data_IF_529244691572
#
_entry.id   IF_529244691572
#
_cell.length_a   1.000
_cell.length_b   1.000
_cell.length_c   1.000
_cell.angle_alpha   90.00
_cell.angle_beta   90.00
_cell.angle_gamma   90.00
#
_symmetry.space_group_name_H-M   'P 1'
#
loop_
_entity.id
_entity.type
_entity.pdbx_description
1 polymer ?
#
# COMPACT_ATOMS: atom_id res chain seq x y z
N UNK A 1 13.75 0.56 6.99
CA UNK A 1 12.23 0.87 6.31
C UNK A 1 11.37 0.14 7.73
N UNK A 2 10.62 1.27 8.65
CA UNK A 2 9.74 0.97 9.70
C UNK A 2 8.25 0.51 9.13
N UNK A 3 7.76 0.16 9.39
CA UNK A 3 6.20 -0.17 8.84
C UNK A 3 5.32 0.76 10.48
N UNK A 4 4.69 1.30 10.42
CA UNK A 4 3.86 1.89 11.23
C UNK A 4 2.27 1.29 11.01
N UNK A 5 1.87 1.37 12.07
CA UNK A 5 0.13 0.73 11.93
C UNK A 5 -0.62 1.74 13.28
N UNK A 6 -1.58 2.23 12.71
CA UNK A 6 -2.54 3.00 13.54
C UNK A 6 -3.95 2.94 13.07
N UNK A 7 -4.85 2.74 13.58
CA UNK A 7 -6.00 1.90 13.97
C UNK A 7 -7.18 3.29 14.67
N UNK A 8 -8.23 3.62 13.58
CA UNK A 8 -8.92 4.69 13.72
C UNK A 8 -10.65 4.24 13.61
N UNK A 9 -11.62 4.04 14.55
CA UNK A 9 -12.48 3.56 13.88
C UNK A 9 -13.65 5.11 13.70
N UNK A 10 -14.16 4.93 12.41
CA UNK A 10 -14.79 5.83 12.03
C UNK A 10 -16.56 5.26 12.02
N UNK A 11 -17.20 6.34 11.37
CA UNK A 11 -18.28 6.31 11.51
C UNK A 11 -19.14 6.90 9.92
N UNK A 12 -19.33 6.70 8.89
CA UNK A 12 -19.56 6.61 7.53
C UNK A 12 -20.95 6.35 7.17
N UNK A 13 -22.31 7.06 7.22
CA UNK A 13 -23.83 6.35 6.50
C UNK A 13 -24.19 5.56 7.08
N UNK A 14 -24.09 6.08 8.96
CA UNK A 14 -24.74 5.38 9.87
C UNK A 14 -23.97 3.85 10.15
N UNK A 15 -22.65 3.33 9.41
CA UNK A 15 -21.89 2.32 9.39
C UNK A 15 -20.66 2.32 10.34
N UNK A 16 -20.48 1.72 11.29
CA UNK A 16 -19.24 1.68 12.53
C UNK A 16 -17.88 1.35 11.32
N UNK A 17 -16.87 1.72 11.19
CA UNK A 17 -15.59 1.08 10.05
C UNK A 17 -14.70 0.65 11.11
N UNK A 18 -14.03 -0.34 11.76
CA UNK A 18 -12.26 0.03 11.65
C UNK A 18 -11.28 -0.03 10.96
N UNK A 19 -10.88 1.23 10.59
CA UNK A 19 -9.69 1.70 9.75
C UNK A 19 -8.56 1.39 10.17
N UNK A 20 -7.90 0.62 9.52
CA UNK A 20 -6.33 0.35 9.94
C UNK A 20 -5.70 1.44 8.48
N UNK A 21 -4.58 1.74 9.13
CA UNK A 21 -3.70 2.51 7.91
C UNK A 21 -2.51 1.89 8.58
N UNK A 22 -1.43 1.79 7.40
CA UNK A 22 -0.24 0.97 7.60
C UNK A 22 0.64 2.47 6.52
N UNK A 23 1.59 2.94 7.19
CA UNK A 23 2.31 3.69 7.06
C UNK A 23 4.08 3.09 6.45
N UNK A 24 4.39 3.47 5.54
CA UNK A 24 5.83 2.90 5.42
C UNK A 24 7.05 4.56 5.08
N UNK A 25 7.30 5.06 5.89
CA UNK A 25 7.85 5.91 5.99
C UNK A 25 9.45 5.47 5.71
N UNK A 26 9.85 6.23 4.85
CA UNK A 26 11.71 6.72 4.03
C UNK A 26 11.38 5.64 3.37
N UNK A 27 10.52 5.22 2.30
CA UNK A 27 10.16 4.59 1.23
C UNK A 27 11.21 5.42 0.38
N UNK A 28 11.83 4.69 -1.10
CA UNK A 28 12.28 5.54 -1.69
C UNK A 28 13.88 6.58 -1.26
N UNK A 29 13.91 7.00 0.10
CA UNK A 29 15.12 8.15 0.61
C UNK A 29 16.34 7.75 1.01
N UNK A 30 16.62 6.02 0.64
CA UNK A 30 17.94 5.77 0.83
C UNK A 30 19.02 5.83 -0.42
N UNK A 31 19.96 6.05 -0.27
CA UNK A 31 21.01 6.08 -1.39
C UNK A 31 20.98 4.73 -2.30
N UNK A 32 20.84 3.53 -1.96
CA UNK A 32 20.42 2.21 -2.34
C UNK A 32 19.10 1.76 -2.00
N UNK A 33 18.28 1.51 -3.25
CA UNK A 33 16.88 1.34 -3.16
C UNK A 33 16.94 -0.13 -3.15
N UNK A 34 17.83 -0.80 -3.32
CA UNK A 34 17.76 -2.10 -3.41
C UNK A 34 17.32 -3.13 -2.59
N UNK A 35 15.77 -4.23 -2.92
CA UNK A 35 14.62 -4.24 -1.57
C UNK A 35 13.92 -3.75 -0.74
N UNK A 36 13.99 -1.80 -1.31
CA UNK A 36 13.23 -1.07 -0.59
C UNK A 36 11.52 -1.74 -0.27
N UNK A 37 11.17 -2.97 -1.02
CA UNK A 37 9.83 -3.39 -1.16
C UNK A 37 9.82 -4.60 0.16
N UNK A 38 11.09 -5.17 0.72
CA UNK A 38 10.68 -6.12 1.17
C UNK A 38 10.03 -6.52 2.46
N UNK A 39 10.61 -5.08 3.40
CA UNK A 39 9.41 -5.24 4.30
C UNK A 39 7.72 -4.93 4.01
N UNK A 40 7.70 -4.43 3.05
CA UNK A 40 5.94 -3.70 3.11
C UNK A 40 5.95 -5.34 2.51
N UNK A 41 6.40 -6.38 1.45
CA UNK A 41 6.02 -7.38 1.07
C UNK A 41 5.76 -8.43 2.93
N UNK A 42 6.82 -8.31 3.44
CA UNK A 42 7.09 -9.09 4.14
C UNK A 42 6.21 -8.97 5.86
N UNK A 43 5.81 -7.90 5.73
CA UNK A 43 4.78 -7.10 6.37
C UNK A 43 3.32 -8.21 6.47
N UNK A 44 3.01 -7.54 4.84
CA UNK A 44 1.55 -8.46 4.06
C UNK A 44 1.67 -9.67 4.76
N UNK A 45 2.80 -10.47 3.96
CA UNK A 45 2.77 -12.13 4.42
C UNK A 45 2.57 -12.45 5.72
N UNK A 46 3.10 -11.74 6.38
CA UNK A 46 3.00 -11.64 8.04
C UNK A 46 1.66 -11.90 8.29
N UNK A 47 0.88 -10.78 7.93
CA UNK A 47 -0.78 -10.95 8.28
C UNK A 47 -1.30 -12.13 7.37
N UNK A 48 -1.36 -12.36 6.39
CA UNK A 48 -1.81 -13.72 5.83
C UNK A 48 -1.48 -14.98 6.31
N UNK A 49 -0.50 -15.36 6.59
CA UNK A 49 -0.02 -16.10 7.86
C UNK A 49 -0.32 -16.27 9.06
N UNK A 50 -0.80 -15.05 9.98
CA UNK A 50 -1.47 -14.93 11.07
C UNK A 50 -3.01 -14.98 10.75
N UNK A 51 -3.38 -15.05 9.87
CA UNK A 51 -5.13 -15.69 9.37
C UNK A 51 -4.95 -16.80 9.46
N UNK A 52 -4.07 -17.32 8.37
CA UNK A 52 -3.98 -18.66 8.18
C UNK A 52 -3.98 -19.67 9.36
N UNK A 53 -2.90 -19.69 9.98
CA UNK A 53 -2.98 -20.05 11.42
C UNK A 53 -3.90 -20.36 12.62
N UNK A 54 -4.63 -18.73 12.44
CA UNK A 54 -5.98 -18.78 13.06
C UNK A 54 -7.19 -19.70 12.75
N UNK A 55 -7.35 -19.51 11.32
CA UNK A 55 -8.09 -20.36 10.67
C UNK A 55 -7.93 -21.92 10.84
N UNK A 56 -6.74 -22.53 10.33
CA UNK A 56 -6.31 -24.36 10.73
C UNK A 56 -6.52 -24.28 12.22
N UNK A 57 -6.49 -23.75 13.16
CA UNK A 57 -6.70 -24.09 14.91
C UNK A 57 -7.97 -25.03 14.77
N UNK A 58 -7.56 -25.83 15.84
CA UNK A 58 -8.67 -26.88 16.32
C UNK A 58 -9.87 -26.39 16.71
N UNK A 59 -9.69 -25.25 17.64
CA UNK A 59 -10.76 -24.05 18.40
C UNK A 59 -10.64 -23.07 17.39
N UNK A 60 -11.89 -22.87 16.27
CA UNK A 60 -11.42 -21.60 16.21
C UNK A 60 -12.20 -20.46 16.65
N UNK A 61 -12.03 -19.40 16.46
CA UNK A 61 -12.61 -18.44 17.92
C UNK A 61 -12.93 -17.32 16.23
N UNK A 62 -13.81 -16.50 16.24
CA UNK A 62 -14.12 -15.57 15.58
C UNK A 62 -12.39 -14.33 15.91
N UNK A 63 -11.87 -14.05 14.73
CA UNK A 63 -10.77 -13.19 14.55
C UNK A 63 -10.90 -11.99 13.63
N UNK A 64 -10.28 -10.99 14.34
CA UNK A 64 -10.58 -9.71 13.37
C UNK A 64 -9.96 -9.88 12.14
N UNK A 65 -9.84 -9.71 10.96
CA UNK A 65 -8.96 -9.78 10.03
C UNK A 65 -7.96 -8.60 9.83
N UNK A 66 -6.82 -9.11 9.92
CA UNK A 66 -5.82 -7.37 9.67
C UNK A 66 -5.44 -7.91 8.55
N UNK A 67 -5.36 -8.67 7.17
CA UNK A 67 -4.60 -8.15 6.35
C UNK A 67 -5.16 -7.05 5.63
N UNK A 68 -4.18 -6.79 5.03
CA UNK A 68 -4.04 -5.49 4.27
C UNK A 68 -4.99 -5.43 3.16
N UNK A 69 -6.06 -4.99 2.66
CA UNK A 69 -7.46 -5.13 1.97
C UNK A 69 -6.63 -4.33 0.44
N UNK A 70 -6.12 -3.02 0.67
CA UNK A 70 -5.66 -2.29 -0.26
C UNK A 70 -4.46 -1.46 -0.18
N UNK A 71 -3.46 -0.95 -1.35
CA UNK A 71 -2.18 -0.63 -1.01
C UNK A 71 -1.94 0.87 -2.16
N UNK A 72 -2.12 2.03 -1.20
CA UNK A 72 -2.13 3.57 -2.21
C UNK A 72 -0.67 3.66 -2.51
N UNK A 73 -0.58 3.81 -3.70
CA UNK A 73 0.54 3.53 -4.11
C UNK A 73 1.35 4.85 -4.89
N UNK A 74 1.34 6.14 -4.28
CA UNK A 74 2.01 7.19 -4.39
C UNK A 74 2.85 7.31 -5.15
N UNK A 75 2.51 7.76 -6.67
CA UNK A 75 3.69 7.61 -7.84
C UNK A 75 3.93 9.40 -7.97
N UNK A 76 4.91 9.86 -7.38
CA UNK A 76 5.88 11.08 -7.87
C UNK A 76 5.43 11.86 -9.36
N UNK A 77 4.55 13.53 -9.25
CA UNK A 77 4.81 13.72 -10.39
C UNK A 77 5.83 14.22 -11.12
N UNK A 78 6.58 13.43 -11.75
CA UNK A 78 7.96 13.49 -12.72
C UNK A 78 7.47 14.09 -13.89
N UNK A 79 5.98 13.90 -14.60
CA UNK A 79 5.98 14.01 -15.89
C UNK A 79 6.47 13.06 -16.81
N UNK A 80 7.38 12.52 -16.42
CA UNK A 80 8.22 11.57 -17.58
C UNK A 80 7.88 9.97 -17.60
N UNK A 81 6.68 9.53 -16.45
CA UNK A 81 6.77 7.88 -16.44
C UNK A 81 7.01 7.70 -15.11
N UNK A 82 6.38 5.97 -15.27
CA UNK A 82 6.54 5.65 -13.90
C UNK A 82 8.26 5.47 -13.51
N UNK A 83 8.88 5.77 -12.04
CA UNK A 83 10.37 5.20 -12.32
C UNK A 83 10.61 3.26 -12.32
N UNK A 84 11.91 3.20 -12.43
CA UNK A 84 12.26 1.69 -12.44
C UNK A 84 11.64 1.21 -11.04
N UNK A 85 11.94 2.02 -9.99
CA UNK A 85 11.97 1.23 -8.60
C UNK A 85 10.20 1.57 -9.03
N UNK A 86 9.36 1.91 -9.29
CA UNK A 86 7.80 2.01 -9.28
C UNK A 86 7.48 0.72 -10.06
N UNK A 87 7.52 0.38 -11.03
CA UNK A 87 7.24 -0.65 -11.65
C UNK A 87 7.69 -1.84 -10.96
N UNK A 88 9.02 -1.97 -10.35
CA UNK A 88 9.54 -3.08 -9.54
C UNK A 88 8.72 -3.39 -8.69
N UNK A 89 8.38 -2.12 -7.23
CA UNK A 89 7.54 -2.75 -6.70
C UNK A 89 5.94 -2.94 -6.96
N UNK A 90 5.38 -2.72 -7.81
CA UNK A 90 3.61 -2.51 -7.94
C UNK A 90 3.70 -4.25 -8.78
N UNK A 91 5.30 -4.46 -9.01
CA UNK A 91 5.40 -6.07 -10.03
C UNK A 91 5.29 -6.59 -9.00
N UNK A 92 6.06 -6.55 -7.91
CA UNK A 92 5.88 -7.73 -7.01
C UNK A 92 4.99 -7.92 -5.61
N UNK A 93 3.81 -6.15 -5.89
CA UNK A 93 3.22 -6.20 -4.54
C UNK A 93 1.77 -6.78 -5.16
N UNK A 94 1.26 -6.81 -6.60
CA UNK A 94 0.20 -6.68 -7.11
C UNK A 94 -0.62 -8.21 -7.20
N UNK A 95 0.16 -9.22 -6.70
CA UNK A 95 -0.18 -10.45 -6.79
C UNK A 95 -0.98 -10.54 -5.22
N UNK A 96 -0.47 -9.95 -4.29
CA UNK A 96 -0.48 -9.63 -2.68
C UNK A 96 -1.36 -8.94 -2.40
N UNK A 97 -1.67 -7.53 -2.56
CA UNK A 97 -2.82 -6.61 -2.06
C UNK A 97 -3.58 -5.88 -3.92
N UNK A 98 -4.69 -5.48 -3.39
CA UNK A 98 -5.49 -4.60 -4.75
C UNK A 98 -4.56 -2.86 -4.33
N UNK A 99 -3.63 -2.84 -5.72
CA UNK A 99 -2.82 -1.79 -5.81
C UNK A 99 -3.50 -0.61 -6.47
N UNK A 100 -3.62 0.63 -5.89
CA UNK A 100 -4.68 2.04 -6.28
C UNK A 100 -3.57 3.32 -6.30
N UNK A 101 -2.89 3.12 -7.59
CA UNK A 101 -1.65 4.25 -8.23
C UNK A 101 -2.44 5.36 -7.74
N UNK A 102 -1.87 6.68 -7.48
CA UNK A 102 -2.22 8.05 -7.01
C UNK A 102 -0.97 8.54 -7.29
N UNK A 103 -1.53 9.51 -8.26
CA UNK A 103 -0.51 10.69 -8.32
C UNK A 103 -0.63 11.52 -7.14
N UNK A 104 0.86 11.37 -5.89
CA UNK A 104 1.13 12.54 -5.28
C UNK A 104 1.10 14.01 -5.42
N UNK A 105 0.63 14.84 -5.02
CA UNK A 105 1.02 16.44 -5.21
C UNK A 105 0.47 16.98 -6.70
N UNK A 106 -0.66 16.39 -6.45
CA UNK A 106 -1.36 16.72 -8.09
C UNK A 106 -1.46 18.27 -8.23
N UNK A 107 -1.51 18.95 -7.25
CA UNK A 107 -1.32 20.71 -7.26
C UNK A 107 0.03 21.14 -8.09
N UNK A 108 1.28 19.94 -8.09
CA UNK A 108 1.86 20.78 -9.22
C UNK A 108 2.48 20.05 -10.42
N UNK A 109 0.87 19.91 -11.19
CA UNK A 109 0.79 19.38 -12.25
C UNK A 109 -0.30 20.77 -12.61
N UNK A 110 -0.28 21.16 -14.15
CA UNK A 110 -1.49 21.71 -15.02
C UNK A 110 -2.35 20.17 -15.30
N UNK A 111 -3.84 20.96 -14.96
CA UNK A 111 -4.24 19.72 -15.74
C UNK A 111 -4.52 19.17 -17.09
N UNK A 112 -3.90 19.64 -17.45
CA UNK A 112 -2.97 19.26 -19.09
C UNK A 112 -2.17 17.95 -18.75
N UNK A 113 -1.04 18.35 -18.00
CA UNK A 113 0.07 17.47 -17.61
C UNK A 113 -0.35 16.27 -17.32
N UNK A 114 -1.57 16.68 -15.99
CA UNK A 114 -2.20 15.89 -15.45
C UNK A 114 -2.70 14.22 -16.26
N UNK A 115 -3.12 15.05 -17.36
CA UNK A 115 -4.16 14.06 -18.14
C UNK A 115 -3.48 13.62 -19.08
N UNK A 116 -1.48 14.41 -19.28
CA UNK A 116 -0.94 13.57 -20.05
C UNK A 116 -0.08 12.19 -19.55
N UNK A 117 0.18 12.62 -18.00
CA UNK A 117 0.50 11.55 -17.09
C UNK A 117 0.04 10.74 -16.80
N UNK A 118 -1.71 10.73 -16.77
CA UNK A 118 -2.19 9.12 -16.44
C UNK A 118 -2.47 8.26 -18.13
N UNK A 119 -2.16 8.76 -18.64
CA UNK A 119 -1.87 8.41 -20.08
C UNK A 119 -0.58 7.27 -20.35
N UNK A 120 0.25 8.27 -19.22
CA UNK A 120 1.75 7.52 -19.54
C UNK A 120 1.97 6.30 -18.46
N UNK A 121 1.12 6.63 -17.64
CA UNK A 121 1.33 5.58 -16.40
C UNK A 121 0.54 4.55 -16.57
#
# INVERSE_FOLDING_TARGET
>A
LQVEQSKVLIKEGGVQLLLTIVDTPGFGDAVDNSNCWQPVIDYIDSKFEDYLNAESRVNRRQMPDNRVQCCLYFIAPSGHGLKPLDIEFMKRLHEKVNIIPLIAKADTLTPEECQQFKKQV
#
